data_IF_316721043821
#
_entry.id   IF_316721043821
#
_cell.length_a   1.000
_cell.length_b   1.000
_cell.length_c   1.000
_cell.angle_alpha   90.00
_cell.angle_beta   90.00
_cell.angle_gamma   90.00
#
_symmetry.space_group_name_H-M   'P 1'
#
loop_
_entity.id
_entity.type
_entity.pdbx_description
1 polymer ?
#
# COMPACT_ATOMS: atom_id res chain seq x y z
N UNK A 1 5.31 6.50 -9.67
CA UNK A 1 4.35 4.96 -9.55
C UNK A 1 3.86 5.29 -8.36
N UNK A 2 2.37 4.80 -8.44
CA UNK A 2 1.15 4.64 -7.39
C UNK A 2 1.83 3.26 -6.72
N UNK A 3 1.39 3.28 -5.42
CA UNK A 3 1.65 2.20 -4.55
C UNK A 3 0.42 1.92 -3.94
N UNK A 4 -0.72 0.22 -3.85
CA UNK A 4 -1.29 0.45 -3.71
C UNK A 4 -1.57 -0.74 -2.30
N UNK A 5 -2.24 -0.55 -1.62
CA UNK A 5 -2.68 -1.95 -0.28
C UNK A 5 -4.07 -2.44 -0.56
N UNK A 6 -4.93 -3.88 -0.74
CA UNK A 6 -6.18 -3.82 -0.78
C UNK A 6 -6.66 -2.96 -1.98
N UNK A 7 -6.03 -2.55 -3.14
CA UNK A 7 -6.61 -1.88 -4.06
C UNK A 7 -6.65 -0.37 -3.75
N UNK A 8 -6.17 -0.19 -2.69
CA UNK A 8 -6.26 1.99 -1.90
C UNK A 8 -4.82 2.50 -2.18
N UNK A 9 -5.05 3.39 -2.82
CA UNK A 9 -3.58 4.11 -2.89
C UNK A 9 -3.36 4.56 -1.28
N UNK A 10 -2.07 4.00 -1.39
CA UNK A 10 -0.82 4.83 -0.41
C UNK A 10 -0.24 6.18 -0.49
N UNK A 11 -0.61 6.62 0.60
CA UNK A 11 0.31 8.17 0.60
C UNK A 11 1.50 8.29 0.81
N UNK A 12 2.14 9.12 -0.01
CA UNK A 12 3.89 8.94 -0.10
C UNK A 12 4.58 8.78 1.58
N UNK A 13 4.09 9.49 2.39
CA UNK A 13 5.11 9.81 3.58
C UNK A 13 4.34 8.06 4.52
N UNK A 14 3.79 7.30 4.49
CA UNK A 14 2.84 6.10 4.78
C UNK A 14 3.96 5.29 5.23
N UNK A 15 4.60 4.80 6.21
CA UNK A 15 5.69 4.07 6.51
C UNK A 15 4.63 2.06 6.72
N UNK A 16 6.07 1.61 5.56
CA UNK A 16 5.40 -0.10 6.03
C UNK A 16 4.45 -0.70 7.15
N UNK A 17 5.18 -0.15 8.18
CA UNK A 17 4.49 -0.58 9.56
C UNK A 17 2.90 0.63 10.14
N UNK A 18 3.28 1.32 9.53
CA UNK A 18 1.56 2.23 9.68
C UNK A 18 0.60 1.58 8.19
N UNK A 19 1.17 0.79 7.24
CA UNK A 19 0.14 0.39 6.20
C UNK A 19 -0.24 -1.22 6.87
N UNK A 20 0.95 -1.48 7.17
CA UNK A 20 0.37 -2.95 8.14
C UNK A 20 -0.78 -2.80 9.16
N UNK A 21 -0.27 -1.86 10.21
CA UNK A 21 -1.38 -1.81 11.29
C UNK A 21 -2.67 -1.40 10.85
N UNK A 22 -2.96 -0.46 9.94
CA UNK A 22 -4.07 0.66 9.54
C UNK A 22 -4.97 -0.79 8.48
N UNK A 23 -4.00 -1.35 7.49
CA UNK A 23 -4.67 -2.61 6.24
C UNK A 23 -4.63 -3.58 6.37
N UNK A 24 -3.56 -4.22 7.19
CA UNK A 24 -3.40 -5.60 7.30
C UNK A 24 -3.04 -6.61 8.19
N UNK A 25 -4.01 -5.76 9.69
CA UNK A 25 -3.55 -6.29 10.61
C UNK A 25 -4.31 -7.80 10.76
N UNK A 26 -5.13 -7.91 10.04
CA UNK A 26 -6.03 -9.02 10.55
C UNK A 26 -5.94 -9.96 9.47
N UNK A 27 -5.20 -9.76 8.39
CA UNK A 27 -4.44 -10.24 7.24
C UNK A 27 -3.92 -11.17 7.34
N UNK A 28 -3.52 -12.50 6.65
CA UNK A 28 -2.12 -13.40 6.72
C UNK A 28 -0.92 -13.05 6.34
N UNK A 29 0.64 -13.09 6.97
CA UNK A 29 2.03 -12.65 6.29
C UNK A 29 1.45 -13.14 4.61
N UNK A 30 2.55 -12.46 3.84
CA UNK A 30 3.33 -11.24 4.30
C UNK A 30 2.37 -10.14 3.85
N UNK A 31 2.67 -8.69 3.74
CA UNK A 31 1.93 -7.63 3.87
C UNK A 31 1.88 -7.38 1.98
N UNK A 32 0.82 -7.41 1.39
CA UNK A 32 0.85 -7.74 -0.50
C UNK A 32 0.83 -5.97 -0.66
N UNK A 33 1.35 -5.58 -1.95
CA UNK A 33 1.65 -4.17 -2.06
C UNK A 33 1.61 -4.16 -3.82
N UNK A 34 0.76 -3.70 -4.27
CA UNK A 34 0.38 -3.27 -6.38
C UNK A 34 1.36 -2.17 -6.04
N UNK A 35 1.72 -2.06 -7.72
CA UNK A 35 2.45 -0.97 -7.84
C UNK A 35 1.35 -1.08 -9.40
N UNK A 36 1.34 0.44 -9.52
CA UNK A 36 1.45 1.09 -10.96
C UNK A 36 1.84 1.88 -11.50
N UNK A 37 2.61 2.42 -13.03
CA UNK A 37 3.17 3.32 -13.61
C UNK A 37 1.87 4.44 -12.85
N UNK A 38 2.37 5.37 -12.83
CA UNK A 38 1.75 6.87 -12.22
C UNK A 38 2.14 7.88 -13.82
N UNK A 39 0.95 7.81 -14.63
CA UNK A 39 0.96 8.84 -15.89
C UNK A 39 0.54 10.26 -15.02
N UNK A 40 1.49 11.13 -15.16
CA UNK A 40 1.55 12.42 -15.09
C UNK A 40 0.63 13.00 -16.21
N UNK A 41 -0.47 13.30 -16.34
CA UNK A 41 -0.74 13.84 -18.09
C UNK A 41 0.22 15.43 -17.73
#
# INVERSE_FOLDING_TARGET
IDILCNDELLGKDHTLKFVYVTRWRFRDPPLRLQYRPRIDI
#
